data_IF_882959787112
#
_entry.id   IF_882959787112
#
_cell.length_a   1.000
_cell.length_b   1.000
_cell.length_c   1.000
_cell.angle_alpha   90.00
_cell.angle_beta   90.00
_cell.angle_gamma   90.00
#
_symmetry.space_group_name_H-M   'P 1'
#
loop_
_entity.id
_entity.type
_entity.pdbx_description
1 polymer ?
#
# COMPACT_ATOMS: atom_id res chain seq x y z
N UNK A 1 -62.10 -33.03 -24.55
CA UNK A 1 -61.63 -34.11 -23.57
C UNK A 1 -60.26 -33.23 -23.38
N UNK A 2 -60.10 -32.93 -22.33
CA UNK A 2 -58.44 -32.32 -21.84
C UNK A 2 -57.55 -33.31 -22.05
N UNK A 3 -55.83 -32.96 -22.15
CA UNK A 3 -55.10 -33.21 -21.70
C UNK A 3 -54.06 -31.92 -21.71
N UNK A 4 -53.93 -31.78 -20.55
CA UNK A 4 -52.78 -30.71 -19.93
C UNK A 4 -51.14 -31.14 -19.91
N UNK A 5 -50.84 -30.58 -20.52
CA UNK A 5 -49.07 -30.11 -20.77
C UNK A 5 -48.66 -29.43 -20.04
N UNK A 6 -48.01 -29.13 -18.55
CA UNK A 6 -47.64 -28.31 -18.25
C UNK A 6 -46.01 -28.05 -18.36
N UNK A 7 -45.34 -26.93 -19.05
CA UNK A 7 -44.40 -27.17 -19.70
C UNK A 7 -43.86 -25.84 -18.95
N UNK A 8 -43.21 -25.73 -17.68
CA UNK A 8 -42.41 -24.86 -16.82
C UNK A 8 -40.93 -24.26 -17.75
N UNK A 9 -41.24 -23.01 -18.16
CA UNK A 9 -40.22 -22.44 -18.54
C UNK A 9 -39.18 -21.55 -17.42
N UNK A 10 -38.21 -21.14 -17.33
CA UNK A 10 -37.56 -20.65 -15.86
C UNK A 10 -37.55 -18.72 -16.32
N UNK A 11 -38.62 -18.35 -15.71
CA UNK A 11 -38.74 -16.70 -15.79
C UNK A 11 -37.06 -16.05 -15.46
N UNK A 12 -36.29 -15.73 -16.31
CA UNK A 12 -35.82 -14.66 -16.61
C UNK A 12 -36.19 -14.02 -15.54
N UNK A 13 -35.71 -13.81 -14.64
CA UNK A 13 -35.44 -12.48 -13.23
C UNK A 13 -35.82 -11.15 -14.11
N UNK A 14 -36.27 -10.61 -14.79
CA UNK A 14 -35.59 -9.19 -15.02
C UNK A 14 -34.94 -8.45 -13.93
N UNK A 15 -34.13 -8.34 -14.05
CA UNK A 15 -32.89 -7.51 -13.68
C UNK A 15 -33.33 -6.03 -14.43
N UNK A 16 -34.22 -5.54 -13.85
CA UNK A 16 -34.91 -4.01 -14.19
C UNK A 16 -33.51 -2.87 -14.57
N UNK A 17 -32.83 -3.20 -15.89
CA UNK A 17 -31.85 -2.37 -16.55
C UNK A 17 -31.85 -1.12 -15.68
N UNK A 18 -31.17 -0.27 -14.59
CA UNK A 18 -31.04 1.02 -13.83
C UNK A 18 -30.65 1.82 -15.06
N UNK A 19 -32.08 2.42 -14.92
CA UNK A 19 -31.79 3.64 -15.71
C UNK A 19 -29.93 4.27 -15.77
N UNK A 20 -29.08 4.28 -16.76
CA UNK A 20 -27.93 4.83 -16.28
C UNK A 20 -27.96 5.90 -15.29
N UNK A 21 -27.20 6.06 -14.31
CA UNK A 21 -26.89 7.40 -13.55
C UNK A 21 -26.30 8.29 -14.42
N UNK A 22 -27.34 9.36 -14.91
CA UNK A 22 -26.20 10.60 -15.56
C UNK A 22 -24.72 10.37 -14.92
N UNK A 23 -23.88 10.54 -16.20
CA UNK A 23 -22.53 10.32 -15.82
C UNK A 23 -21.84 11.54 -15.28
N UNK A 24 -22.27 12.19 -13.91
CA UNK A 24 -21.92 13.53 -13.53
C UNK A 24 -20.98 13.06 -12.09
N UNK A 25 -19.93 13.90 -12.09
CA UNK A 25 -18.97 14.03 -11.02
C UNK A 25 -19.91 14.72 -9.68
N UNK A 26 -19.57 14.57 -8.43
CA UNK A 26 -19.95 15.45 -7.42
C UNK A 26 -18.87 16.03 -6.63
N UNK A 27 -18.83 17.46 -6.36
CA UNK A 27 -18.12 18.29 -5.73
C UNK A 27 -18.95 18.09 -4.25
N UNK A 28 -18.20 17.15 -3.75
CA UNK A 28 -18.32 17.36 -1.85
C UNK A 28 -17.22 18.41 -1.20
N UNK A 29 -17.12 19.32 -0.49
CA UNK A 29 -16.72 20.24 0.14
C UNK A 29 -16.70 19.75 1.44
N UNK A 30 -15.51 19.45 1.70
CA UNK A 30 -15.57 19.34 3.53
C UNK A 30 -15.35 20.52 4.38
N UNK A 31 -13.96 21.30 4.00
CA UNK A 31 -14.05 22.52 4.54
C UNK A 31 -13.13 23.66 3.59
N UNK A 32 -12.14 24.70 3.95
CA UNK A 32 -11.56 25.24 3.25
C UNK A 32 -10.29 24.90 2.22
N UNK A 33 -10.29 23.64 3.15
CA UNK A 33 -8.94 23.08 2.74
C UNK A 33 -9.09 21.82 2.06
N UNK A 34 -9.92 20.85 1.96
CA UNK A 34 -10.26 19.34 1.98
C UNK A 34 -11.68 19.59 0.92
N UNK A 35 -11.43 18.55 -0.45
CA UNK A 35 -12.69 18.50 -0.35
C UNK A 35 -12.51 17.37 -1.53
N UNK A 36 -13.69 16.41 -1.79
CA UNK A 36 -13.80 15.44 -2.55
C UNK A 36 -13.99 15.31 -4.16
N UNK A 37 -14.17 14.87 -4.90
CA UNK A 37 -14.50 14.71 -6.17
C UNK A 37 -14.90 13.04 -6.65
N UNK A 38 -16.23 12.83 -7.01
CA UNK A 38 -16.82 11.76 -6.74
C UNK A 38 -17.60 11.12 -7.84
N UNK A 39 -17.17 10.09 -8.67
CA UNK A 39 -17.73 9.59 -10.24
C UNK A 39 -17.95 7.97 -9.87
N UNK A 40 -19.52 8.47 -10.45
CA UNK A 40 -19.55 6.86 -10.71
C UNK A 40 -19.06 5.79 -11.58
N UNK A 41 -19.20 4.84 -10.98
CA UNK A 41 -17.97 3.56 -11.75
C UNK A 41 -18.87 2.81 -11.70
N UNK A 42 -18.96 1.96 -13.13
CA UNK A 42 -19.93 0.77 -13.52
C UNK A 42 -19.58 -0.50 -12.36
N UNK A 43 -18.30 -0.88 -11.94
CA UNK A 43 -18.01 -1.88 -11.06
C UNK A 43 -17.11 -1.28 -9.77
N UNK A 44 -17.54 -0.75 -9.69
CA UNK A 44 -17.32 0.14 -7.82
C UNK A 44 -18.26 0.80 -6.75
N UNK A 45 -19.08 0.89 -7.67
CA UNK A 45 -20.11 2.10 -7.22
C UNK A 45 -19.85 3.36 -7.68
N UNK A 46 -18.71 3.67 -7.22
CA UNK A 46 -18.23 5.04 -7.47
C UNK A 46 -16.60 5.19 -7.22
N UNK A 47 -16.20 6.17 -7.89
CA UNK A 47 -14.44 6.38 -6.98
C UNK A 47 -14.20 7.97 -6.44
N UNK A 48 -13.94 8.00 -5.29
CA UNK A 48 -13.77 9.36 -4.71
C UNK A 48 -12.17 9.35 -5.09
N UNK A 49 -12.03 10.72 -5.30
CA UNK A 49 -10.89 11.32 -5.00
C UNK A 49 -10.31 12.61 -4.27
N UNK A 50 -9.92 12.20 -3.42
CA UNK A 50 -9.71 13.19 -2.16
C UNK A 50 -8.92 14.21 -2.29
N UNK A 51 -9.12 15.51 -2.54
CA UNK A 51 -8.10 16.94 -2.84
C UNK A 51 -7.88 17.67 -1.48
N UNK A 52 -6.69 18.01 -1.55
CA UNK A 52 -6.38 19.00 -0.35
C UNK A 52 -5.34 19.90 -0.51
N UNK A 53 -5.86 20.98 -0.38
CA UNK A 53 -5.15 22.54 -0.51
C UNK A 53 -3.88 22.43 0.81
N UNK A 54 -3.07 23.71 0.89
CA UNK A 54 -2.32 23.73 2.16
C UNK A 54 -1.77 22.42 2.91
N UNK A 55 -1.13 21.17 1.86
CA UNK A 55 -1.00 20.06 2.52
C UNK A 55 0.59 20.09 2.09
N UNK A 56 1.21 19.53 3.41
CA UNK A 56 3.01 19.39 2.76
C UNK A 56 3.38 19.86 3.99
N UNK A 57 4.56 19.63 4.30
CA UNK A 57 5.90 20.13 5.36
C UNK A 57 6.89 20.54 5.03
N UNK A 58 7.72 21.52 5.40
CA UNK A 58 8.83 22.41 5.25
C UNK A 58 9.51 21.74 6.05
N UNK A 59 10.72 20.80 5.49
CA UNK A 59 11.84 20.53 6.02
C UNK A 59 13.02 21.15 5.01
N UNK A 60 14.35 21.26 5.67
CA UNK A 60 15.04 22.15 4.80
C UNK A 60 15.37 20.72 4.01
N UNK A 61 15.48 21.06 2.26
CA UNK A 61 15.92 22.07 2.09
C UNK A 61 14.51 22.67 1.04
N UNK A 62 13.54 22.47 1.85
CA UNK A 62 12.29 23.48 1.38
C UNK A 62 12.27 24.64 1.96
N UNK A 63 11.53 25.92 1.07
CA UNK A 63 11.49 27.05 1.76
C UNK A 63 9.36 27.03 1.90
N UNK A 64 9.37 27.20 2.95
CA UNK A 64 7.81 27.41 3.79
C UNK A 64 6.84 26.12 3.24
N UNK A 65 5.87 26.14 4.05
CA UNK A 65 4.80 25.06 3.45
C UNK A 65 4.43 25.30 1.87
N UNK A 66 3.91 23.88 1.17
CA UNK A 66 2.86 24.14 0.14
C UNK A 66 1.89 25.04 0.14
N UNK A 67 1.67 25.95 0.00
CA UNK A 67 0.64 27.12 0.21
C UNK A 67 -0.83 27.30 -0.10
N UNK A 68 -0.71 26.17 -1.65
CA UNK A 68 -2.25 26.94 -2.48
C UNK A 68 -2.82 26.16 -3.26
N UNK A 69 -2.01 25.32 -3.81
CA UNK A 69 -2.74 24.36 -4.78
C UNK A 69 -3.55 23.17 -4.53
N UNK A 70 -4.62 22.73 -5.20
CA UNK A 70 -5.32 21.77 -4.80
C UNK A 70 -4.85 20.24 -5.06
N UNK A 71 -4.61 19.61 -4.30
CA UNK A 71 -3.60 17.78 -4.78
C UNK A 71 -4.45 16.84 -4.34
N UNK A 72 -4.31 15.87 -5.47
CA UNK A 72 -4.54 14.70 -5.29
C UNK A 72 -4.02 13.98 -3.94
N UNK A 73 -4.63 13.56 -2.71
CA UNK A 73 -3.85 12.96 -1.84
C UNK A 73 -4.19 11.08 -1.51
N UNK A 74 -5.52 11.28 -1.85
CA UNK A 74 -6.21 9.75 -1.56
C UNK A 74 -7.23 9.59 -2.43
N UNK A 75 -7.39 8.26 -2.92
CA UNK A 75 -8.41 7.81 -3.69
C UNK A 75 -9.13 6.37 -2.56
N UNK A 76 -10.27 6.78 -3.02
CA UNK A 76 -11.23 5.56 -2.27
C UNK A 76 -12.20 5.08 -3.03
N UNK A 77 -12.72 3.72 -3.20
CA UNK A 77 -14.12 3.06 -3.81
C UNK A 77 -14.79 2.88 -2.88
N UNK A 78 -16.16 3.35 -3.46
CA UNK A 78 -17.49 3.77 -2.63
C UNK A 78 -18.70 3.05 -3.38
N UNK A 79 -19.60 2.23 -2.33
CA UNK A 79 -20.75 1.95 -2.98
C UNK A 79 -21.62 2.98 -4.07
N UNK A 80 -21.71 4.26 -3.24
CA UNK A 80 -22.37 5.03 -4.39
C UNK A 80 -21.60 6.40 -4.28
N UNK A 81 -21.96 6.96 -5.51
CA UNK A 81 -21.61 8.49 -5.74
C UNK A 81 -22.16 9.37 -4.00
N UNK A 82 -23.17 9.48 -3.77
CA UNK A 82 -24.00 10.11 -2.72
C UNK A 82 -23.01 9.56 -1.37
N UNK A 83 -22.06 8.43 -1.09
CA UNK A 83 -21.48 7.89 -0.55
C UNK A 83 -20.77 8.98 0.54
N UNK A 84 -20.35 9.01 1.80
CA UNK A 84 -19.16 9.62 2.13
C UNK A 84 -17.95 9.02 2.31
N UNK A 85 -17.04 9.40 1.78
CA UNK A 85 -15.92 8.63 1.73
C UNK A 85 -14.70 8.48 3.18
N UNK A 86 -15.45 9.14 4.01
CA UNK A 86 -14.55 9.19 4.80
C UNK A 86 -14.94 8.11 6.13
N UNK A 87 -16.25 7.48 5.80
CA UNK A 87 -16.79 6.67 6.53
C UNK A 87 -17.20 5.46 6.22
N UNK A 88 -17.34 5.68 4.92
CA UNK A 88 -17.89 4.32 4.38
C UNK A 88 -16.87 3.57 3.00
N UNK A 89 -15.93 4.92 2.46
CA UNK A 89 -14.66 5.19 1.54
C UNK A 89 -14.08 2.96 2.10
N UNK A 90 -13.68 2.67 0.95
CA UNK A 90 -12.58 1.07 1.32
C UNK A 90 -11.37 2.34 0.30
N UNK A 91 -10.29 2.59 1.35
CA UNK A 91 -8.85 3.18 0.33
C UNK A 91 -8.18 2.02 -0.44
N UNK A 92 -8.34 2.87 -1.56
CA UNK A 92 -7.65 2.28 -2.42
C UNK A 92 -5.91 2.45 -2.56
N UNK A 93 -5.99 3.94 -2.28
CA UNK A 93 -4.29 4.74 -2.17
C UNK A 93 -4.81 6.25 -1.23
N UNK A 94 -3.66 6.22 0.03
CA UNK A 94 -3.59 7.62 0.38
C UNK A 94 -2.28 7.65 0.86
N UNK A 95 -1.84 8.93 1.21
CA UNK A 95 -0.36 9.68 1.44
C UNK A 95 -1.05 11.09 1.93
N UNK A 96 0.20 11.61 2.67
CA UNK A 96 0.03 13.29 3.46
C UNK A 96 0.84 13.78 2.25
N UNK A 97 1.51 12.98 1.47
CA UNK A 97 2.33 13.72 0.38
C UNK A 97 1.27 13.21 -1.18
N UNK A 98 1.19 14.63 -1.94
CA UNK A 98 0.52 14.44 -3.57
C UNK A 98 1.21 13.73 -4.32
N UNK A 99 0.59 13.21 -5.26
CA UNK A 99 0.34 12.32 -6.34
C UNK A 99 0.89 12.59 -7.66
N UNK A 100 0.90 14.61 -7.93
CA UNK A 100 1.26 14.71 -8.98
C UNK A 100 2.86 14.97 -9.03
N UNK A 101 3.85 15.10 -8.30
CA UNK A 101 4.73 15.17 -8.98
C UNK A 101 6.24 14.82 -7.76
N UNK A 102 7.43 14.47 -7.80
CA UNK A 102 8.27 14.48 -6.89
C UNK A 102 9.87 15.01 -7.55
N UNK A 103 10.47 15.85 -6.77
CA UNK A 103 11.52 16.69 -7.37
C UNK A 103 12.54 16.72 -6.15
N UNK A 104 13.96 16.65 -6.30
CA UNK A 104 15.01 16.09 -5.24
C UNK A 104 16.31 17.04 -5.59
N UNK A 105 16.87 17.77 -4.59
CA UNK A 105 17.53 18.93 -4.96
C UNK A 105 18.72 18.49 -3.95
N UNK A 106 19.60 18.01 -4.33
CA UNK A 106 20.98 18.00 -3.65
C UNK A 106 20.82 15.99 -3.03
N UNK A 107 22.02 15.41 -2.60
CA UNK A 107 21.91 14.20 -2.31
C UNK A 107 21.43 13.80 -0.25
N UNK A 108 19.86 14.27 -0.62
CA UNK A 108 19.52 13.92 1.02
C UNK A 108 18.33 12.52 0.62
N UNK A 109 18.56 12.35 1.12
CA UNK A 109 18.04 10.76 0.94
C UNK A 109 16.78 10.90 0.92
N UNK A 110 15.93 11.33 1.53
CA UNK A 110 14.26 11.31 1.52
C UNK A 110 13.55 11.76 0.38
N UNK A 111 13.14 10.45 -0.52
CA UNK A 111 12.11 10.53 -1.46
C UNK A 111 10.78 10.21 -1.04
N UNK A 112 10.15 11.43 -1.17
CA UNK A 112 8.85 11.65 -0.12
C UNK A 112 7.68 12.41 -0.79
N UNK A 113 7.38 12.48 -2.68
CA UNK A 113 6.33 12.64 -3.27
C UNK A 113 6.42 14.41 -3.05
N UNK A 114 5.34 15.36 -3.48
CA UNK A 114 5.32 16.31 -3.69
C UNK A 114 5.07 17.44 -2.09
N UNK A 115 6.07 16.87 -1.77
CA UNK A 115 6.46 17.68 0.18
C UNK A 115 7.19 18.40 -0.42
N UNK A 116 7.20 19.24 -1.15
CA UNK A 116 7.98 20.32 -1.36
C UNK A 116 7.00 21.44 -1.13
N UNK A 117 7.22 22.76 -0.17
CA UNK A 117 7.41 24.10 0.53
C UNK A 117 7.67 24.66 -0.58
N UNK A 118 7.27 25.66 -0.35
CA UNK A 118 7.57 27.12 -0.86
C UNK A 118 6.64 26.93 -2.98
N UNK A 119 5.71 26.12 -2.95
CA UNK A 119 5.36 25.88 -4.16
C UNK A 119 3.85 26.98 -3.86
N UNK A 120 3.98 28.02 -5.08
CA UNK A 120 2.83 29.61 -5.35
C UNK A 120 2.05 29.03 -6.39
N UNK A 121 1.04 29.20 -6.09
CA UNK A 121 -0.15 28.99 -7.44
C UNK A 121 -0.54 30.49 -8.17
N UNK A 122 0.47 30.55 -9.25
CA UNK A 122 0.28 31.25 -10.34
C UNK A 122 -1.39 31.77 -10.84
N UNK A 123 -1.69 30.69 -11.66
CA UNK A 123 -3.09 30.81 -12.01
C UNK A 123 -3.41 29.37 -11.72
N UNK A 124 -5.03 29.49 -11.53
CA UNK A 124 -6.08 28.24 -11.47
C UNK A 124 -7.38 28.42 -12.23
N UNK A 125 -7.99 27.40 -13.03
CA UNK A 125 -9.23 27.24 -13.51
C UNK A 125 -9.57 26.10 -14.00
N UNK A 126 -11.24 26.33 -13.85
CA UNK A 126 -11.88 24.70 -13.86
C UNK A 126 -12.86 24.68 -12.81
N UNK A 127 -13.28 23.78 -12.34
CA UNK A 127 -13.74 23.62 -10.96
C UNK A 127 -13.98 23.97 -9.75
N UNK A 128 -14.52 24.22 -9.43
CA UNK A 128 -14.68 25.25 -7.71
C UNK A 128 -14.64 24.20 -7.04
N UNK A 129 -13.35 23.17 -6.06
CA UNK A 129 -13.67 22.42 -5.27
C UNK A 129 -14.08 22.94 -3.93
N UNK A 130 -14.54 24.39 -3.58
CA UNK A 130 -15.06 24.62 -2.15
C UNK A 130 -16.71 25.20 -2.48
N UNK A 131 -17.68 24.38 -4.08
CA UNK A 131 -18.63 24.70 -4.08
C UNK A 131 -18.90 23.43 -4.31
N UNK A 132 -20.03 23.00 -2.87
CA UNK A 132 -20.67 21.74 -3.63
C UNK A 132 -21.58 21.43 -5.02
N UNK A 133 -22.01 20.36 -5.51
CA UNK A 133 -22.47 20.39 -6.72
C UNK A 133 -22.13 19.29 -7.34
N UNK A 134 -23.11 19.29 -8.70
CA UNK A 134 -23.15 18.11 -9.83
C UNK A 134 -22.30 18.38 -10.96
N UNK A 135 -21.35 18.17 -11.36
CA UNK A 135 -20.77 18.79 -12.66
C UNK A 135 -20.58 17.15 -13.99
N UNK A 136 -20.36 17.70 -14.90
CA UNK A 136 -20.37 16.23 -15.99
C UNK A 136 -18.61 16.16 -16.15
N UNK A 137 -18.12 16.73 -15.23
CA UNK A 137 -16.73 16.05 -15.41
C UNK A 137 -15.66 17.12 -14.65
N UNK A 138 -15.21 16.59 -13.44
CA UNK A 138 -14.14 17.63 -12.88
C UNK A 138 -12.98 18.12 -13.52
N UNK A 139 -12.73 18.87 -14.02
CA UNK A 139 -11.49 19.72 -14.54
C UNK A 139 -10.50 20.61 -13.78
N UNK A 140 -9.95 20.73 -14.20
CA UNK A 140 -8.57 22.11 -13.51
C UNK A 140 -7.75 22.20 -14.57
N UNK A 141 -6.97 23.52 -14.58
CA UNK A 141 -5.66 23.74 -15.26
C UNK A 141 -4.83 25.01 -13.90
N UNK A 142 -4.16 24.13 -13.50
CA UNK A 142 -3.34 24.66 -12.39
C UNK A 142 -1.59 25.22 -13.26
N UNK A 143 -1.22 26.34 -12.88
CA UNK A 143 0.29 26.83 -12.99
C UNK A 143 0.90 27.42 -11.60
N UNK A 144 1.86 26.81 -11.75
CA UNK A 144 2.15 26.91 -10.55
C UNK A 144 3.83 27.53 -10.33
N UNK A 145 4.77 27.87 -9.56
CA UNK A 145 6.41 27.80 -9.21
C UNK A 145 6.62 27.42 -7.79
N UNK A 146 7.43 26.59 -7.91
CA UNK A 146 8.28 26.05 -6.40
C UNK A 146 10.03 26.88 -6.63
N UNK A 147 9.86 27.32 -5.07
CA UNK A 147 11.09 27.99 -4.96
C UNK A 147 11.81 27.20 -3.94
N UNK A 148 13.02 27.04 -4.23
CA UNK A 148 14.16 25.95 -3.43
C UNK A 148 15.15 27.26 -2.53
N UNK A 149 15.12 26.39 -1.50
CA UNK A 149 16.34 27.61 -0.80
C UNK A 149 18.08 27.84 -1.53
N UNK A 150 18.31 26.96 -2.45
CA UNK A 150 19.26 26.98 -3.22
C UNK A 150 19.17 27.85 -4.71
N UNK A 151 17.43 28.59 -4.98
CA UNK A 151 17.55 29.49 -5.79
C UNK A 151 16.94 28.99 -6.93
N UNK A 152 16.73 27.85 -7.03
CA UNK A 152 16.36 26.79 -7.63
C UNK A 152 14.87 27.18 -7.74
N UNK A 153 14.61 27.71 -9.42
CA UNK A 153 13.05 27.74 -9.49
C UNK A 153 12.40 26.72 -10.57
N UNK A 154 11.30 26.12 -10.41
CA UNK A 154 10.46 25.06 -10.74
C UNK A 154 9.17 25.49 -11.41
N UNK A 155 9.13 26.41 -12.53
CA UNK A 155 7.74 26.08 -13.47
C UNK A 155 6.81 24.74 -13.32
N UNK A 156 5.30 24.78 -13.02
CA UNK A 156 4.90 23.56 -13.72
C UNK A 156 3.44 24.06 -13.42
N UNK A 157 3.41 23.41 -14.77
CA UNK A 157 1.80 23.35 -15.34
C UNK A 157 1.11 21.96 -15.18
N UNK A 158 -0.19 21.73 -14.88
CA UNK A 158 -0.98 20.50 -14.22
C UNK A 158 -2.28 20.84 -14.80
N UNK A 159 -2.89 19.94 -15.90
CA UNK A 159 -4.11 19.51 -15.89
C UNK A 159 -4.64 18.14 -15.76
N UNK A 160 -5.97 18.67 -15.24
CA UNK A 160 -5.78 17.07 -14.63
C UNK A 160 -8.21 17.00 -14.87
N UNK A 161 -7.97 15.66 -15.19
CA UNK A 161 -9.85 15.58 -15.19
C UNK A 161 -10.06 14.25 -14.57
N UNK A 162 -11.27 14.56 -13.84
CA UNK A 162 -12.17 13.05 -13.66
C UNK A 162 -13.32 13.12 -14.32
N UNK A 163 -13.25 11.94 -15.31
CA UNK A 163 -14.64 11.80 -16.01
C UNK A 163 -16.06 11.43 -15.38
N UNK A 164 -17.10 11.53 -15.45
CA UNK A 164 -18.07 10.71 -14.57
C UNK A 164 -18.43 9.59 -14.75
N UNK A 165 -17.49 8.76 -15.28
CA UNK A 165 -17.16 7.50 -15.36
C UNK A 165 -16.30 6.88 -14.38
N UNK A 166 -15.32 7.86 -13.63
CA UNK A 166 -14.59 7.44 -12.99
C UNK A 166 -12.84 7.25 -13.43
N UNK A 167 -13.19 7.82 -14.67
CA UNK A 167 -11.64 7.49 -15.32
C UNK A 167 -10.64 9.40 -14.73
N UNK A 168 -9.70 8.74 -14.74
CA UNK A 168 -8.68 10.24 -14.55
C UNK A 168 -7.91 10.49 -15.49
N UNK A 169 -7.59 11.75 -15.61
CA UNK A 169 -6.41 12.32 -16.82
C UNK A 169 -5.66 13.18 -16.33
N UNK A 170 -4.76 12.85 -16.37
CA UNK A 170 -3.53 13.70 -15.65
C UNK A 170 -2.55 13.95 -16.76
N UNK A 171 -2.42 15.76 -16.58
CA UNK A 171 -0.67 16.09 -17.52
C UNK A 171 -0.18 17.01 -16.80
N UNK A 172 1.13 17.29 -16.63
CA UNK A 172 1.99 17.46 -16.06
C UNK A 172 3.21 17.86 -16.67
N UNK A 173 3.78 19.37 -16.29
CA UNK A 173 4.83 19.63 -17.60
C UNK A 173 5.64 20.59 -16.37
N UNK A 174 6.68 19.99 -16.28
CA UNK A 174 7.67 21.19 -15.39
C UNK A 174 9.20 21.68 -16.35
N UNK A 175 9.09 22.91 -16.02
CA UNK A 175 10.56 23.55 -16.79
C UNK A 175 11.51 24.30 -15.54
N UNK A 176 12.81 23.85 -15.80
CA UNK A 176 13.66 25.30 -15.22
C UNK A 176 14.70 24.79 -16.03
N UNK A 177 15.84 25.78 -15.49
CA UNK A 177 17.45 25.97 -16.02
C UNK A 177 17.86 25.39 -14.30
N UNK A 178 17.94 25.11 -13.63
CA UNK A 178 17.98 24.60 -12.66
C UNK A 178 18.01 23.06 -12.22
N UNK A 179 19.35 22.68 -11.43
CA UNK A 179 19.97 21.44 -11.49
C UNK A 179 18.85 20.33 -10.01
N UNK A 180 18.57 19.40 -10.36
CA UNK A 180 18.19 18.74 -9.27
C UNK A 180 18.38 17.11 -9.93
N UNK A 181 18.65 16.13 -8.27
CA UNK A 181 19.29 15.19 -7.98
C UNK A 181 17.97 13.68 -8.84
N UNK A 182 16.64 14.23 -8.67
CA UNK A 182 15.85 13.14 -8.77
C UNK A 182 14.98 13.86 -9.64
N UNK A 183 13.68 13.04 -10.54
CA UNK A 183 12.55 13.97 -11.31
C UNK A 183 11.59 12.95 -11.83
N UNK A 184 10.54 13.13 -10.60
CA UNK A 184 9.08 12.12 -11.44
C UNK A 184 8.13 12.95 -11.79
N UNK A 185 7.25 12.77 -12.23
CA UNK A 185 6.08 12.93 -13.00
C UNK A 185 4.95 11.87 -12.64
N UNK A 186 4.07 12.43 -12.15
CA UNK A 186 2.82 11.46 -12.23
C UNK A 186 3.01 10.44 -11.44
N UNK A 187 3.17 10.77 -9.94
CA UNK A 187 3.53 9.07 -9.25
C UNK A 187 1.74 8.62 -8.88
N UNK A 188 2.02 7.12 -8.35
CA UNK A 188 0.75 6.80 -7.82
C UNK A 188 1.48 5.95 -6.72
N UNK A 189 0.46 6.46 -5.29
CA UNK A 189 0.47 5.69 -4.26
C UNK A 189 -0.88 5.06 -3.78
N UNK A 190 -0.86 3.63 -3.48
CA UNK A 190 -1.92 3.00 -3.35
C UNK A 190 -1.65 2.75 -2.08
N UNK A 191 -2.84 2.30 -1.61
CA UNK A 191 -2.26 0.99 -0.06
C UNK A 191 -1.37 0.03 -0.23
N UNK A 192 -0.89 -0.17 0.34
CA UNK A 192 0.49 -1.33 0.60
C UNK A 192 0.14 -3.01 0.06
N UNK A 193 -1.61 -3.44 0.25
CA UNK A 193 -1.89 -4.96 -0.42
C UNK A 193 -2.23 -4.57 -2.14
N UNK A 194 -2.05 -3.08 -2.57
CA UNK A 194 -1.68 -3.09 -4.17
C UNK A 194 -0.35 -3.97 -4.43
N UNK A 195 -0.01 -5.14 -4.30
CA UNK A 195 1.21 -5.66 -4.19
C UNK A 195 1.27 -6.19 -5.31
N UNK A 196 0.67 -6.55 -6.38
CA UNK A 196 1.03 -7.12 -7.71
C UNK A 196 1.00 -6.02 -8.93
N UNK A 197 1.47 -6.34 -9.91
CA UNK A 197 1.61 -5.91 -10.83
C UNK A 197 1.47 -6.23 -12.09
N UNK A 198 1.27 -5.82 -13.47
CA UNK A 198 1.29 -6.59 -14.48
C UNK A 198 1.80 -5.66 -15.80
N UNK A 199 2.26 -6.08 -16.86
CA UNK A 199 2.21 -5.21 -17.83
C UNK A 199 1.89 -5.44 -18.96
N UNK A 200 0.70 -6.70 -19.16
CA UNK A 200 0.19 -7.51 -20.06
C UNK A 200 -1.64 -7.43 -20.30
N UNK A 201 -1.55 -6.47 -19.53
CA UNK A 201 -3.64 -6.32 -19.46
C UNK A 201 -3.91 -7.28 -17.97
N UNK A 202 -3.17 -7.56 -17.71
CA UNK A 202 -3.60 -8.58 -16.04
C UNK A 202 -3.55 -10.05 -16.58
N UNK A 203 -3.49 -10.25 -17.68
CA UNK A 203 -2.87 -11.88 -18.08
C UNK A 203 -1.72 -12.45 -17.11
N UNK A 204 -0.76 -12.14 -16.61
CA UNK A 204 0.15 -12.29 -15.61
C UNK A 204 0.92 -11.37 -14.50
N UNK A 205 0.62 -11.77 -13.55
CA UNK A 205 0.90 -10.61 -12.56
C UNK A 205 2.60 -11.38 -11.68
N UNK A 206 3.22 -10.02 -11.34
CA UNK A 206 4.21 -10.04 -10.48
C UNK A 206 4.45 -9.47 -9.36
N UNK A 207 5.37 -9.78 -8.16
CA UNK A 207 5.25 -9.61 -6.85
C UNK A 207 6.03 -8.22 -7.01
N UNK A 208 5.57 -7.22 -6.22
CA UNK A 208 6.15 -6.46 -5.77
C UNK A 208 6.83 -6.63 -4.61
N UNK A 209 8.23 -6.58 -4.03
CA UNK A 209 9.11 -6.83 -3.33
C UNK A 209 8.34 -5.90 -1.73
N UNK A 210 8.01 -6.77 -0.23
CA UNK A 210 7.38 -6.22 0.46
C UNK A 210 8.96 -5.54 1.47
N UNK A 211 9.79 -4.76 1.18
CA UNK A 211 11.13 -4.68 1.67
C UNK A 211 11.47 -3.30 1.48
N UNK A 212 10.44 -2.33 0.75
CA UNK A 212 11.30 -1.35 0.38
C UNK A 212 11.96 -1.22 -0.86
N UNK A 213 12.79 -2.21 -1.09
CA UNK A 213 12.99 -2.42 -2.47
C UNK A 213 12.78 -1.20 -3.54
N UNK A 214 13.57 -1.84 -4.76
CA UNK A 214 13.18 -0.59 -5.80
C UNK A 214 13.07 -1.78 -6.68
N UNK A 215 12.34 -2.18 -7.10
CA UNK A 215 11.77 -3.06 -8.26
C UNK A 215 11.53 -2.07 -9.63
N UNK A 216 12.10 -2.55 -10.74
CA UNK A 216 12.13 -1.84 -12.16
C UNK A 216 11.23 -2.77 -12.52
N UNK A 217 10.08 -2.20 -13.18
CA UNK A 217 9.02 -2.69 -13.97
C UNK A 217 9.44 -2.48 -15.36
N UNK A 218 10.26 -1.60 -15.97
CA UNK A 218 11.13 -1.38 -17.28
C UNK A 218 10.06 -0.13 -17.56
N UNK A 219 10.04 -0.06 -18.92
CA UNK A 219 9.30 0.82 -20.08
C UNK A 219 8.02 0.60 -19.80
N UNK A 220 7.28 0.36 -19.22
CA UNK A 220 5.53 -0.44 -19.35
C UNK A 220 4.90 0.92 -19.82
N UNK A 221 4.42 1.33 -20.63
CA UNK A 221 3.04 2.23 -20.96
C UNK A 221 2.05 1.84 -20.32
N UNK A 222 1.80 0.75 -20.11
CA UNK A 222 0.44 0.34 -19.30
C UNK A 222 0.91 -0.65 -18.19
N UNK A 223 0.44 -0.33 -17.02
CA UNK A 223 0.13 -1.13 -15.82
C UNK A 223 -0.58 -0.82 -14.92
N UNK A 224 -0.81 -2.21 -14.47
CA UNK A 224 -1.87 -2.65 -13.88
C UNK A 224 -1.48 -3.20 -12.60
N UNK A 225 -1.86 -2.24 -11.34
CA UNK A 225 -1.89 -2.62 -10.25
C UNK A 225 -3.03 -3.03 -9.43
N UNK A 226 -2.45 -4.61 -8.45
CA UNK A 226 -4.18 -5.44 -8.08
C UNK A 226 -3.80 -5.29 -6.71
N UNK A 227 -4.79 -5.23 -6.19
CA UNK A 227 -5.06 -5.91 -4.77
C UNK A 227 -5.21 -7.50 -4.71
N UNK A 228 -4.69 -8.67 -4.33
CA UNK A 228 -5.01 -9.75 -4.67
C UNK A 228 -6.10 -10.23 -3.70
N UNK A 229 -5.87 -9.40 -2.71
CA UNK A 229 -7.10 -9.70 -1.06
C UNK A 229 -8.27 -9.39 -1.84
N UNK A 230 -8.56 -7.56 -2.56
CA UNK A 230 -10.13 -7.83 -3.01
C UNK A 230 -10.73 -7.51 -3.95
N UNK A 231 -9.50 -7.77 -5.18
CA UNK A 231 -9.30 -7.96 -6.25
C UNK A 231 -9.79 -6.52 -7.11
N UNK A 232 -9.16 -5.81 -6.27
CA UNK A 232 -9.35 -3.68 -6.40
C UNK A 232 -7.68 -3.92 -7.66
N UNK A 233 -8.24 -3.06 -8.61
CA UNK A 233 -6.94 -2.85 -9.80
C UNK A 233 -7.37 -1.42 -9.90
N UNK A 234 -5.72 -0.49 -10.67
CA UNK A 234 -5.39 0.52 -10.97
C UNK A 234 -4.97 0.27 -12.28
N UNK A 235 -5.13 0.63 -13.46
CA UNK A 235 -4.43 0.84 -14.45
C UNK A 235 -3.84 2.20 -15.14
N UNK A 236 -2.56 2.26 -15.14
CA UNK A 236 -1.79 3.31 -15.46
C UNK A 236 -1.26 3.46 -16.53
N UNK A 237 -1.99 4.16 -17.59
CA UNK A 237 -1.83 4.30 -18.82
C UNK A 237 -0.97 5.36 -18.81
N UNK A 238 0.29 5.31 -19.34
CA UNK A 238 1.75 6.65 -19.54
C UNK A 238 2.06 7.17 -21.00
N UNK A 239 1.57 7.73 -21.34
CA UNK A 239 1.54 8.20 -22.66
C UNK A 239 2.91 8.99 -22.49
N UNK A 240 3.83 7.83 -22.62
CA UNK A 240 5.58 8.50 -22.62
C UNK A 240 6.18 8.59 -23.96
N UNK A 241 5.66 8.11 -25.23
CA UNK A 241 6.19 7.45 -26.30
C UNK A 241 6.99 8.69 -27.05
N UNK A 242 6.64 10.05 -26.73
CA UNK A 242 7.49 11.37 -27.74
C UNK A 242 8.68 11.82 -26.48
N UNK A 243 8.91 11.45 -25.30
CA UNK A 243 9.69 12.63 -24.38
C UNK A 243 10.70 11.72 -24.26
N UNK A 244 12.38 12.38 -24.75
CA UNK A 244 13.32 11.42 -24.98
C UNK A 244 14.05 11.38 -23.49
N UNK A 245 13.48 11.99 -22.41
CA UNK A 245 13.98 11.91 -21.11
C UNK A 245 13.57 10.90 -20.10
N UNK A 246 12.19 10.29 -20.86
CA UNK A 246 11.17 9.35 -20.00
C UNK A 246 12.39 7.73 -20.06
N UNK A 247 12.77 7.40 -18.50
CA UNK A 247 13.73 6.28 -18.74
C UNK A 247 12.75 4.89 -17.96
N UNK A 248 12.00 5.06 -17.28
CA UNK A 248 11.04 3.92 -16.36
C UNK A 248 9.92 4.09 -16.02
N UNK A 249 9.43 3.33 -15.70
CA UNK A 249 8.52 3.26 -14.55
C UNK A 249 9.21 2.23 -13.47
N UNK A 250 9.21 2.86 -11.84
CA UNK A 250 9.61 1.63 -10.63
C UNK A 250 8.67 1.87 -10.06
N UNK A 251 8.68 0.96 -9.33
CA UNK A 251 7.78 1.16 -7.71
C UNK A 251 8.68 0.04 -6.57
N UNK A 252 7.84 0.36 -5.64
CA UNK A 252 8.34 0.64 -4.10
C UNK A 252 7.14 0.36 -2.91
N UNK A 253 7.51 -0.76 -2.71
CA UNK A 253 6.62 -1.56 -1.47
C UNK A 253 7.26 -1.52 0.16
N UNK A 254 6.64 -0.77 0.81
CA UNK A 254 6.36 -0.78 2.18
C UNK A 254 4.93 -0.64 3.16
N UNK A 255 5.12 0.75 3.31
CA UNK A 255 3.59 1.12 4.21
C UNK A 255 2.72 1.23 3.28
N UNK A 256 3.26 1.70 1.81
CA UNK A 256 2.48 2.03 1.11
C UNK A 256 2.66 1.72 -0.43
N UNK A 257 2.27 1.29 -1.84
CA UNK A 257 3.00 1.01 -2.92
C UNK A 257 3.24 2.33 -3.46
N UNK A 258 4.10 2.42 -4.19
CA UNK A 258 4.21 3.44 -5.35
C UNK A 258 5.10 3.00 -6.42
N UNK A 259 4.45 3.71 -7.33
CA UNK A 259 4.96 3.67 -8.71
C UNK A 259 5.44 5.42 -9.09
N UNK A 260 6.46 5.12 -9.79
CA UNK A 260 6.90 6.82 -10.61
C UNK A 260 7.31 6.64 -12.00
N UNK A 261 6.82 7.91 -12.71
CA UNK A 261 7.42 8.15 -13.83
C UNK A 261 8.75 8.79 -13.77
N UNK A 262 9.91 8.31 -14.19
CA UNK A 262 11.28 8.43 -13.80
C UNK A 262 11.89 9.15 -15.28
N UNK A 263 12.50 10.37 -14.59
CA UNK A 263 13.05 11.11 -15.77
C UNK A 263 14.82 11.31 -15.70
N UNK A 264 15.57 11.34 -17.00
CA UNK A 264 16.40 11.36 -17.12
C UNK A 264 16.66 13.01 -17.57
N UNK A 265 17.64 13.76 -17.50
CA UNK A 265 17.73 15.55 -17.86
C UNK A 265 18.98 15.26 -17.58
N UNK A 266 20.18 14.43 -17.37
CA UNK A 266 21.62 15.05 -17.42
C UNK A 266 22.27 16.23 -16.78
N UNK A 267 21.57 16.08 -15.43
CA UNK A 267 21.61 17.30 -14.41
C UNK A 267 20.58 18.40 -14.27
N UNK A 268 20.20 18.78 -15.69
CA UNK A 268 19.33 20.17 -16.23
C UNK A 268 17.54 19.51 -16.00
N UNK A 269 16.60 20.45 -14.99
CA UNK A 269 15.20 19.80 -15.82
C UNK A 269 15.18 19.98 -17.05
N UNK A 270 15.36 21.13 -17.67
CA UNK A 270 14.84 21.85 -19.08
C UNK A 270 13.37 21.77 -18.87
N UNK A 271 12.68 21.26 -20.07
CA UNK A 271 10.99 20.76 -20.20
C UNK A 271 11.04 19.51 -20.11
N UNK A 272 10.35 18.84 -19.07
CA UNK A 272 9.99 17.51 -18.79
C UNK A 272 8.36 17.69 -18.83
N UNK A 273 7.83 16.69 -19.78
CA UNK A 273 5.97 16.44 -19.44
C UNK A 273 5.66 14.96 -19.27
N UNK A 274 4.67 15.02 -18.57
CA UNK A 274 4.37 13.56 -18.30
C UNK A 274 2.83 13.11 -19.21
N UNK A 275 2.07 12.50 -19.62
CA UNK A 275 0.24 12.74 -19.72
C UNK A 275 0.79 10.87 -18.87
N UNK A 276 -0.79 10.51 -18.49
CA UNK A 276 -1.00 9.71 -17.67
C UNK A 276 -2.89 9.35 -17.47
N UNK A 277 -3.26 8.19 -18.03
CA UNK A 277 -4.63 7.93 -17.55
C UNK A 277 -4.95 6.64 -16.66
N UNK A 278 -5.40 7.05 -15.39
CA UNK A 278 -5.86 6.01 -14.63
C UNK A 278 -7.21 5.58 -14.39
N UNK A 279 -7.23 4.21 -14.74
CA UNK A 279 -8.71 3.72 -14.68
C UNK A 279 -9.00 2.60 -13.53
N UNK A 280 -10.06 2.50 -12.73
CA UNK A 280 -9.66 2.04 -11.34
C UNK A 280 -11.06 0.75 -12.12
N UNK A 281 -10.89 -0.37 -11.59
CA UNK A 281 -11.46 -1.57 -11.30
C UNK A 281 -11.48 -2.99 -10.38
N UNK A 282 -12.16 -3.98 -10.97
CA UNK A 282 -12.05 -4.81 -10.11
C UNK A 282 -12.21 -5.80 -10.58
N UNK A 283 -11.13 -6.97 -10.26
CA UNK A 283 -11.03 -8.62 -10.58
C UNK A 283 -11.48 -8.99 -9.45
N UNK A 284 -11.67 -10.82 -9.81
CA UNK A 284 -11.53 -11.68 -8.63
C UNK A 284 -10.90 -11.53 -8.13
N UNK A 285 -10.93 -11.61 -6.40
CA UNK A 285 -9.77 -11.69 -5.83
C UNK A 285 -9.22 -13.17 -5.47
N UNK A 286 -7.82 -12.63 -5.68
CA UNK A 286 -7.19 -14.68 -5.47
C UNK A 286 -7.94 -15.16 -4.31
N UNK A 287 -8.35 -16.24 -4.48
CA UNK A 287 -8.64 -17.22 -3.68
C UNK A 287 -7.48 -17.04 -2.12
N UNK A 288 -8.65 -16.84 -1.58
CA UNK A 288 -8.08 -16.80 -0.06
C UNK A 288 -6.62 -18.04 -0.19
N UNK A 289 -5.16 -17.80 1.13
CA UNK A 289 -4.47 -18.55 0.60
C UNK A 289 -4.97 -19.93 1.69
N UNK A 290 -4.97 -20.81 1.06
CA UNK A 290 -5.63 -22.25 1.32
C UNK A 290 -4.94 -22.54 3.12
N UNK A 291 -6.16 -21.95 3.99
CA UNK A 291 -4.81 -22.01 5.21
C UNK A 291 -6.17 -23.02 5.49
N UNK A 292 -5.40 -24.35 5.70
CA UNK A 292 -5.98 -25.45 6.93
C UNK A 292 -5.03 -25.05 8.35
N UNK A 293 -5.64 -25.30 9.42
CA UNK A 293 -5.26 -25.77 10.73
C UNK A 293 -3.90 -26.08 10.25
N UNK A 294 -2.49 -25.75 10.91
CA UNK A 294 -1.30 -26.65 10.48
C UNK A 294 -0.75 -26.96 12.27
N UNK A 295 0.15 -27.65 11.87
CA UNK A 295 1.05 -27.71 12.99
C UNK A 295 2.26 -28.01 12.37
N UNK A 296 3.67 -27.02 13.19
CA UNK A 296 5.04 -27.01 12.94
C UNK A 296 5.31 -27.55 13.92
N UNK A 297 6.22 -28.87 13.31
CA UNK A 297 7.17 -29.31 14.47
C UNK A 297 8.41 -28.80 13.81
N UNK A 298 9.20 -28.22 14.83
CA UNK A 298 10.70 -27.28 13.98
C UNK A 298 11.83 -28.67 14.28
N UNK A 299 11.63 -29.72 12.88
CA UNK A 299 12.47 -30.72 12.65
C UNK A 299 13.62 -30.23 11.73
N UNK A 300 13.04 -29.48 10.49
CA UNK A 300 14.53 -28.67 10.01
C UNK A 300 14.67 -27.54 9.98
N UNK A 301 15.82 -27.28 9.67
CA UNK A 301 16.67 -25.77 9.59
C UNK A 301 16.56 -25.14 8.29
N UNK A 302 16.54 -23.63 8.52
CA UNK A 302 15.89 -23.00 7.16
C UNK A 302 16.98 -22.80 6.19
N UNK A 303 17.39 -22.77 4.97
CA UNK A 303 18.73 -23.17 3.68
C UNK A 303 18.98 -21.84 4.10
N UNK A 304 18.41 -20.67 4.43
CA UNK A 304 19.41 -19.42 4.52
C UNK A 304 19.99 -19.33 5.99
N UNK A 305 19.51 -20.00 7.21
CA UNK A 305 19.70 -19.57 8.14
C UNK A 305 19.39 -21.18 9.16
N UNK A 306 20.83 -21.95 9.61
CA UNK A 306 20.79 -22.63 9.74
C UNK A 306 19.76 -22.61 11.36
N UNK A 307 20.02 -21.19 12.31
CA UNK A 307 19.50 -21.23 13.12
C UNK A 307 18.17 -21.04 13.66
N UNK A 308 17.27 -20.93 12.32
CA UNK A 308 15.57 -20.35 12.28
C UNK A 308 15.10 -22.07 11.65
N UNK A 309 13.85 -22.24 11.86
CA UNK A 309 12.97 -23.38 11.67
C UNK A 309 13.01 -23.16 9.86
N UNK A 310 12.71 -24.24 9.07
CA UNK A 310 12.21 -23.88 7.73
C UNK A 310 11.01 -22.89 7.75
N UNK A 311 11.22 -21.99 7.05
CA UNK A 311 9.52 -20.83 6.98
C UNK A 311 10.02 -20.24 7.80
N UNK A 312 11.11 -19.59 8.49
CA UNK A 312 11.10 -18.81 9.38
C UNK A 312 12.03 -17.44 9.26
N UNK A 313 11.99 -16.60 9.34
CA UNK A 313 13.00 -15.34 9.13
C UNK A 313 13.27 -14.38 10.30
N UNK A 314 14.95 -14.33 10.29
CA UNK A 314 15.35 -13.41 11.62
C UNK A 314 14.90 -11.76 11.32
N UNK A 315 14.20 -11.43 11.66
CA UNK A 315 14.10 -9.83 11.37
C UNK A 315 15.42 -8.71 11.89
N UNK A 316 16.00 -9.21 12.70
CA UNK A 316 17.13 -8.03 13.23
C UNK A 316 18.34 -8.90 13.66
N UNK A 317 19.26 -8.47 12.64
CA UNK A 317 21.26 -8.92 12.60
C UNK A 317 21.62 -7.67 13.12
N UNK A 318 21.69 -7.70 14.55
CA UNK A 318 22.66 -7.21 15.09
C UNK A 318 23.71 -7.83 15.04
N UNK A 319 24.60 -7.19 13.98
CA UNK A 319 25.67 -8.32 13.26
C UNK A 319 26.53 -9.04 14.36
N UNK A 320 27.23 -9.93 14.53
CA UNK A 320 28.07 -10.42 15.56
C UNK A 320 27.33 -11.46 16.93
N UNK A 321 26.26 -11.58 16.81
CA UNK A 321 25.77 -12.32 17.98
C UNK A 321 25.07 -13.59 17.38
N UNK A 322 25.59 -14.76 18.55
CA UNK A 322 25.55 -16.32 17.47
C UNK A 322 24.03 -16.71 17.83
N UNK A 323 23.58 -16.79 16.45
CA UNK A 323 22.29 -17.12 16.59
C UNK A 323 22.10 -18.26 17.27
N UNK A 324 20.69 -18.70 17.49
CA UNK A 324 20.28 -19.71 18.08
C UNK A 324 21.07 -21.01 17.81
N UNK A 325 21.52 -21.99 18.77
CA UNK A 325 21.98 -23.00 18.32
C UNK A 325 21.08 -24.02 17.76
N UNK A 326 21.57 -24.91 16.50
CA UNK A 326 20.52 -25.82 15.82
C UNK A 326 19.93 -26.51 16.90
N UNK A 327 19.38 -27.59 16.47
CA UNK A 327 18.14 -28.02 16.68
C UNK A 327 18.89 -29.45 17.26
N UNK A 328 19.55 -30.03 18.57
CA UNK A 328 19.07 -31.61 18.89
C UNK A 328 17.49 -31.96 18.91
N UNK A 329 17.01 -32.59 17.25
CA UNK A 329 16.37 -33.33 17.73
C UNK A 329 14.34 -32.20 17.14
N UNK A 330 13.17 -32.34 17.68
CA UNK A 330 12.66 -31.92 17.56
C UNK A 330 12.06 -30.01 18.02
N UNK A 331 13.03 -29.69 18.09
CA UNK A 331 12.35 -27.95 19.17
C UNK A 331 13.84 -27.20 18.60
N UNK A 332 13.49 -26.19 18.88
CA UNK A 332 13.71 -24.68 18.56
C UNK A 332 14.18 -23.88 19.98
N UNK A 333 15.43 -23.82 19.64
CA UNK A 333 15.97 -23.11 21.30
C UNK A 333 16.00 -21.49 20.98
N UNK A 334 15.69 -20.80 21.56
CA UNK A 334 15.50 -19.09 21.20
C UNK A 334 16.52 -18.78 22.56
N UNK A 335 17.80 -18.01 22.54
CA UNK A 335 18.36 -17.95 23.77
C UNK A 335 18.53 -16.07 23.58
N UNK A 336 18.04 -15.35 24.33
CA UNK A 336 17.86 -14.08 25.14
C UNK A 336 19.48 -13.33 25.17
N UNK A 337 19.23 -12.37 24.61
CA UNK A 337 20.53 -11.47 24.64
C UNK A 337 20.26 -10.38 24.91
N UNK A 338 21.92 -9.50 25.86
CA UNK A 338 21.63 -7.77 26.76
C UNK A 338 21.21 -7.29 25.85
N UNK A 339 20.21 -5.98 25.61
CA UNK A 339 19.52 -4.92 25.80
C UNK A 339 19.74 -5.11 23.82
N UNK A 340 19.52 -6.21 23.46
CA UNK A 340 19.02 -6.59 21.44
C UNK A 340 17.46 -6.78 21.54
N UNK A 341 16.64 -6.35 20.70
CA UNK A 341 15.71 -6.93 20.25
C UNK A 341 16.08 -8.34 19.15
N UNK A 342 15.94 -9.90 19.68
CA UNK A 342 16.21 -10.98 18.66
C UNK A 342 14.69 -11.67 18.20
N UNK A 343 14.28 -11.48 17.26
CA UNK A 343 12.95 -11.48 16.65
C UNK A 343 12.97 -12.35 15.19
N UNK A 344 11.79 -13.12 15.11
CA UNK A 344 11.73 -14.42 13.90
C UNK A 344 10.38 -14.03 13.76
N UNK A 345 10.06 -14.25 11.87
CA UNK A 345 8.66 -14.09 11.58
C UNK A 345 8.60 -15.31 10.64
N UNK A 346 7.13 -15.63 10.83
CA UNK A 346 6.83 -16.52 10.22
C UNK A 346 6.56 -16.48 8.58
N UNK A 347 6.82 -16.82 7.83
CA UNK A 347 7.39 -16.45 6.39
C UNK A 347 6.07 -16.38 5.67
N UNK A 348 5.23 -17.15 6.04
CA UNK A 348 3.47 -17.16 5.52
C UNK A 348 2.90 -16.78 6.35
N UNK A 349 2.00 -15.95 6.11
CA UNK A 349 1.16 -14.88 6.79
C UNK A 349 -0.07 -15.85 7.16
N UNK A 350 -0.67 -15.62 7.83
CA UNK A 350 -2.01 -15.79 8.32
C UNK A 350 -2.75 -14.64 7.50
N UNK A 351 -4.03 -15.44 6.74
CA UNK A 351 -4.91 -14.67 5.81
C UNK A 351 -6.14 -13.73 6.84
N UNK A 352 -6.79 -12.97 6.33
CA UNK A 352 -8.11 -12.95 7.21
C UNK A 352 -8.54 -14.12 7.91
N UNK A 353 -9.45 -13.54 8.76
CA UNK A 353 -9.98 -14.43 9.40
C UNK A 353 -9.46 -14.39 11.55
N UNK A 354 -10.45 -15.59 11.89
CA UNK A 354 -10.06 -15.51 13.31
C UNK A 354 -9.08 -16.62 13.71
N UNK A 355 -8.25 -16.68 14.44
CA UNK A 355 -7.06 -17.81 15.02
C UNK A 355 -6.79 -17.97 16.75
N UNK A 356 -6.94 -18.86 16.62
CA UNK A 356 -6.20 -19.65 18.26
C UNK A 356 -4.62 -20.42 17.38
N UNK A 357 -3.53 -19.21 18.03
CA UNK A 357 -2.31 -19.77 17.63
C UNK A 357 -1.95 -20.39 19.20
N UNK A 358 -0.91 -21.00 18.99
CA UNK A 358 -0.77 -21.91 20.45
C UNK A 358 1.18 -22.46 19.97
N UNK A 359 1.74 -22.25 21.13
CA UNK A 359 3.04 -23.11 21.11
C UNK A 359 3.72 -23.45 22.35
N UNK A 360 3.86 -24.98 21.84
CA UNK A 360 4.34 -25.54 23.44
C UNK A 360 5.74 -25.17 23.80
N UNK A 361 6.25 -24.88 24.54
CA UNK A 361 7.67 -24.19 24.59
C UNK A 361 7.72 -25.05 26.15
N UNK A 362 9.02 -24.77 26.92
CA UNK A 362 9.77 -24.59 28.10
C UNK A 362 10.53 -23.49 28.15
N UNK A 363 10.75 -22.33 29.23
CA UNK A 363 11.60 -21.40 29.39
C UNK A 363 12.61 -21.75 30.76
N UNK A 364 13.52 -22.64 30.77
CA UNK A 364 14.41 -23.42 31.84
C UNK A 364 14.72 -22.32 33.00
N UNK A 365 15.18 -21.31 32.20
CA UNK A 365 15.72 -20.05 32.60
C UNK A 365 14.70 -19.14 33.06
N UNK A 366 13.81 -18.95 33.37
CA UNK A 366 12.71 -18.14 33.71
C UNK A 366 12.03 -17.44 32.37
N UNK A 367 10.73 -16.46 32.84
CA UNK A 367 10.91 -15.83 31.54
C UNK A 367 11.48 -15.14 30.27
N UNK A 368 11.58 -15.98 28.89
CA UNK A 368 12.63 -15.88 28.27
C UNK A 368 11.93 -15.42 26.49
N UNK A 369 11.09 -15.21 26.47
CA UNK A 369 10.54 -14.47 25.62
C UNK A 369 9.07 -14.31 25.30
N UNK A 370 8.80 -14.60 24.05
CA UNK A 370 7.07 -14.26 23.82
C UNK A 370 6.93 -14.21 22.32
N UNK A 371 5.54 -14.68 21.85
CA UNK A 371 5.06 -14.44 20.73
C UNK A 371 3.77 -13.26 20.65
N UNK A 372 3.27 -13.24 19.63
CA UNK A 372 2.55 -12.19 18.95
C UNK A 372 1.94 -12.54 17.32
N UNK A 373 1.35 -11.53 16.61
CA UNK A 373 0.56 -12.00 15.94
C UNK A 373 1.02 -10.13 15.42
N UNK A 374 1.61 -9.91 14.26
CA UNK A 374 1.51 -8.89 13.64
C UNK A 374 1.18 -8.07 12.00
N UNK A 375 0.56 -6.90 11.97
CA UNK A 375 0.03 -6.33 10.04
C UNK A 375 1.53 -6.48 9.40
N UNK A 376 2.87 -6.92 10.14
CA UNK A 376 4.29 -6.41 9.00
C UNK A 376 4.89 -7.90 8.89
N UNK A 377 5.21 -7.71 7.82
CA UNK A 377 6.32 -8.87 7.48
C UNK A 377 7.68 -8.76 8.12
N UNK A 378 8.07 -7.66 8.82
CA UNK A 378 9.28 -7.28 9.55
C UNK A 378 9.23 -7.78 11.36
N UNK A 379 8.10 -7.61 11.51
CA UNK A 379 7.48 -8.04 12.60
C UNK A 379 7.66 -6.85 14.26
N UNK A 380 7.44 -5.96 13.21
CA UNK A 380 7.47 -4.42 14.19
C UNK A 380 7.37 -4.32 15.20
N UNK A 381 7.24 -3.95 16.20
CA UNK A 381 5.99 -4.12 16.92
C UNK A 381 5.15 -2.83 17.76
N UNK A 382 5.07 -1.86 16.85
CA UNK A 382 4.20 -0.87 16.88
C UNK A 382 2.87 -1.19 15.95
N UNK A 383 1.66 -1.37 17.30
CA UNK A 383 0.61 -2.21 16.47
C UNK A 383 0.30 -3.90 15.92
N UNK A 384 0.40 -4.51 17.00
CA UNK A 384 0.16 -6.16 17.04
C UNK A 384 -0.88 -5.88 16.68
N UNK A 385 -1.49 -6.77 15.80
CA UNK A 385 -2.74 -7.51 15.95
C UNK A 385 -3.16 -8.25 17.02
N UNK A 386 -2.13 -8.92 17.71
CA UNK A 386 -2.90 -9.51 18.87
C UNK A 386 -1.16 -9.94 19.35
N UNK A 387 -1.13 -9.68 20.84
CA UNK A 387 -0.07 -9.80 21.83
C UNK A 387 0.49 -8.88 22.58
N UNK A 388 1.55 -9.26 23.67
CA UNK A 388 2.16 -10.22 23.50
C UNK A 388 1.74 -11.28 24.44
N UNK A 389 2.02 -12.77 23.99
CA UNK A 389 1.85 -13.98 25.34
C UNK A 389 2.96 -14.76 25.49
N UNK A 390 3.55 -14.22 26.36
CA UNK A 390 4.72 -14.55 27.20
C UNK A 390 5.19 -15.90 27.42
N UNK A 391 6.25 -16.14 27.54
CA UNK A 391 6.84 -17.81 27.72
C UNK A 391 7.44 -17.67 29.29
N UNK A 392 6.96 -18.36 29.94
CA UNK A 392 7.03 -18.21 31.25
C UNK A 392 7.07 -19.24 32.12
N UNK A 393 7.11 -20.26 31.84
CA UNK A 393 7.40 -21.62 32.80
C UNK A 393 8.35 -22.31 32.27
N UNK A 394 9.08 -22.52 32.92
CA UNK A 394 10.20 -23.90 33.47
C UNK A 394 10.01 -25.10 32.85
N UNK A 395 8.71 -25.23 33.20
CA UNK A 395 8.45 -26.75 32.58
C UNK A 395 7.85 -26.86 31.32
N UNK A 396 7.32 -27.85 30.69
CA UNK A 396 6.53 -28.03 29.42
C UNK A 396 5.30 -27.31 29.75
N UNK A 397 4.67 -26.43 29.28
CA UNK A 397 3.55 -25.62 29.22
C UNK A 397 3.17 -24.95 27.40
N UNK A 398 1.88 -24.49 27.45
CA UNK A 398 1.47 -24.35 26.45
C UNK A 398 1.13 -22.43 26.38
N UNK A 399 1.65 -21.77 25.79
CA UNK A 399 1.04 -20.32 25.22
C UNK A 399 0.90 -20.59 24.31
N UNK A 400 -0.82 -19.34 24.51
CA UNK A 400 -2.12 -18.96 23.18
C UNK A 400 -2.61 -17.69 23.38
N UNK A 401 -2.79 -17.73 21.89
CA UNK A 401 -3.09 -16.59 21.54
C UNK A 401 -4.60 -16.58 20.41
N UNK A 402 -5.44 -15.23 21.10
CA UNK A 402 -6.22 -15.67 19.80
C UNK A 402 -6.28 -14.23 19.35
N UNK A 403 -6.10 -14.28 18.16
CA UNK A 403 -6.34 -12.69 16.69
C UNK A 403 -7.53 -13.20 15.59
N UNK A 404 -7.26 -11.94 15.24
CA UNK A 404 -8.35 -11.92 14.34
C UNK A 404 -7.53 -10.78 13.54
N UNK A 405 -7.66 -11.53 11.68
CA UNK A 405 -6.92 -10.57 11.00
C UNK A 405 -7.89 -10.07 9.89
N UNK A 406 -7.58 -8.75 10.06
CA UNK A 406 -9.06 -8.12 9.26
C UNK A 406 -9.00 -8.35 8.18
N UNK A 407 -10.08 -8.30 7.44
CA UNK A 407 -10.09 -8.52 5.68
C UNK A 407 -9.14 -7.00 5.31
N UNK A 408 -8.75 -7.68 3.99
CA UNK A 408 -7.76 -6.88 3.52
C UNK A 408 -6.29 -7.03 4.17
N UNK A 409 -6.20 -7.50 5.39
CA UNK A 409 -5.14 -7.58 6.09
C UNK A 409 -4.31 -9.01 5.78
N UNK A 410 -3.03 -9.00 6.36
CA UNK A 410 -2.21 -10.64 6.48
C UNK A 410 -1.58 -10.66 7.90
N UNK A 411 -1.22 -11.24 8.75
CA UNK A 411 -1.38 -11.39 10.02
C UNK A 411 0.33 -12.55 10.00
N UNK A 412 1.36 -11.67 11.19
CA UNK A 412 2.62 -12.45 10.57
C UNK A 412 2.89 -12.51 12.23
N UNK A 413 2.93 -14.30 12.13
CA UNK A 413 3.17 -14.87 13.55
C UNK A 413 4.44 -14.37 13.98
N UNK A 414 5.03 -13.95 15.42
CA UNK A 414 6.41 -13.04 15.40
C UNK A 414 6.53 -13.67 16.97
N UNK A 415 7.96 -14.46 16.75
CA UNK A 415 8.63 -14.77 18.42
C UNK A 415 9.58 -13.71 18.30
N UNK A 416 9.53 -13.68 19.91
CA UNK A 416 10.53 -12.67 20.26
C UNK A 416 12.13 -13.28 21.92
N UNK A 417 12.46 -13.32 21.41
CA UNK A 417 13.66 -13.91 22.73
C UNK A 417 13.73 -12.93 23.30
N UNK A 418 13.87 -13.48 24.38
CA UNK A 418 14.20 -12.16 25.93
C UNK A 418 15.38 -11.57 26.09
N UNK A 419 15.15 -10.21 26.14
CA UNK A 419 16.56 -9.35 26.39
C UNK A 419 17.60 -9.55 27.73
N UNK A 420 17.26 -11.03 28.35
CA UNK A 420 18.22 -11.25 29.64
C UNK A 420 19.42 -11.94 28.73
N UNK A 421 20.64 -11.80 28.82
CA UNK A 421 21.53 -12.76 27.91
C UNK A 421 21.23 -14.01 28.36
N UNK A 422 21.36 -15.39 27.73
CA UNK A 422 21.82 -16.43 28.40
C UNK A 422 20.06 -17.28 28.60
N UNK A 423 19.42 -16.51 28.91
CA UNK A 423 17.71 -16.98 29.02
C UNK A 423 17.31 -17.81 27.83
N UNK A 424 16.97 -19.47 28.06
CA UNK A 424 16.51 -19.74 26.94
C UNK A 424 15.10 -19.83 27.00
N UNK A 425 14.18 -20.11 25.66
CA UNK A 425 12.91 -20.28 25.39
C UNK A 425 13.50 -21.65 24.60
N UNK A 426 13.26 -22.89 24.41
CA UNK A 426 12.36 -24.00 23.69
C UNK A 426 11.28 -24.47 23.77
N UNK A 427 10.90 -24.09 22.17
CA UNK A 427 9.51 -24.35 21.64
C UNK A 427 9.98 -25.64 20.76
N UNK A 428 8.72 -26.43 20.95
CA UNK A 428 8.56 -27.58 20.70
C UNK A 428 7.27 -27.84 19.56
N UNK A 429 6.31 -26.80 19.74
CA UNK A 429 5.27 -27.34 18.74
C UNK A 429 4.97 -25.65 17.93
N UNK A 430 4.24 -25.30 17.03
CA UNK A 430 3.58 -24.07 16.74
C UNK A 430 1.79 -24.92 16.38
N UNK A 431 0.93 -24.45 16.82
CA UNK A 431 -0.61 -24.79 16.16
C UNK A 431 -1.02 -23.75 15.80
N UNK A 432 -1.55 -23.83 14.47
CA UNK A 432 -2.57 -22.53 14.43
C UNK A 432 -3.87 -22.85 13.74
N UNK A 433 -5.18 -22.60 14.58
CA UNK A 433 -6.07 -23.46 14.51
C UNK A 433 -7.29 -22.04 13.57
N UNK A 434 -8.00 -22.04 12.86
CA UNK A 434 -9.07 -21.10 12.37
C UNK A 434 -9.92 -21.43 13.34
N UNK A 435 -10.63 -20.20 13.98
CA UNK A 435 -11.89 -20.79 14.52
C UNK A 435 -12.73 -20.19 13.47
N UNK A 436 -14.36 -20.30 13.95
CA UNK A 436 -15.88 -20.35 13.02
C UNK A 436 -15.39 -18.99 13.19
N UNK A 437 -15.92 -18.16 12.32
CA UNK A 437 -16.65 -16.43 12.44
C UNK A 437 -17.60 -16.52 12.99
#
# INVERSE_FOLDING_TARGET
>A
MLALGIGIGPTLGGQQASTPLPATVRIAPVNGDLAYALAPHPALGAVALRFQRNTGGSGFPNLGAPWEAWRMTAVYALADVEGDPATAGTVLGADVGAWDYAFQIAAIPEYGGSWHGGETLVSYTGTDLSQAGFVPAFEFDQQSVIRFSNGTEIAISRQFSLSGQGAVQEAIAASSAGVVSTRTLGMLIMHPDFCRFSTDGGASWSDIPGDDSICAIAKPFDLVLRNPITGHTVRQVTNAPSQPQFTRISARRLARTKTYNEFDTAGVIGTIAAERVLTFGLTEPDPPPAWAPFAESFTNASASNPAAPAGWTRTHPSSGVPGPAALPGESWIITGVNGQANRWVRDAPLPPGTYQIAFDYSAPDGTAGAFQVMNVNTGSTVGPLAGPASFTSAAPATASLTVTVPEGQQGYIVVNASNTTGRRTIITALRALALPA
#
